data_IF_276556496456
#
_entry.id   IF_276556496456
#
_cell.length_a   1.000
_cell.length_b   1.000
_cell.length_c   1.000
_cell.angle_alpha   90.00
_cell.angle_beta   90.00
_cell.angle_gamma   90.00
#
_symmetry.space_group_name_H-M   'P 1'
#
loop_
_entity.id
_entity.type
_entity.pdbx_description
1 polymer ?
#
# COMPACT_ATOMS: atom_id res chain seq x y z
N UNK A 1 -12.07 6.67 -3.93
CA UNK A 1 -11.12 6.15 -4.59
C UNK A 1 -11.39 4.34 -3.51
N UNK A 2 -11.01 3.22 -3.48
CA UNK A 2 -11.13 2.01 -3.10
C UNK A 2 -10.63 0.50 -4.07
N UNK A 3 -11.36 -0.25 -3.68
CA UNK A 3 -10.64 -1.39 -3.96
C UNK A 3 -9.36 -1.73 -5.34
N UNK A 4 -8.42 -1.70 -5.06
CA UNK A 4 -7.57 -1.86 -6.70
C UNK A 4 -6.56 -3.21 -6.55
N UNK A 5 -7.12 -4.09 -4.98
CA UNK A 5 -6.83 -5.30 -5.07
C UNK A 5 -5.19 -5.55 -5.19
N UNK A 6 -4.26 -4.18 -4.82
CA UNK A 6 -3.02 -3.94 -4.89
C UNK A 6 -2.69 -4.02 -3.26
N UNK A 7 -1.35 -4.58 -2.99
CA UNK A 7 -0.47 -4.55 -1.55
C UNK A 7 0.34 -3.65 -1.89
N UNK A 8 0.78 -2.54 -1.52
CA UNK A 8 2.44 -1.56 -1.76
C UNK A 8 2.98 -2.26 0.23
N UNK A 9 4.07 -1.67 -0.32
CA UNK A 9 4.96 -2.21 0.55
C UNK A 9 6.59 -2.39 0.07
N UNK A 10 7.18 -2.54 1.30
CA UNK A 10 8.87 -3.17 1.23
C UNK A 10 9.74 -2.74 2.36
N UNK A 11 10.82 -3.02 1.82
CA UNK A 11 11.55 -2.72 3.32
C UNK A 11 11.87 -1.21 3.44
N UNK A 12 13.08 -1.01 4.19
CA UNK A 12 12.58 0.57 4.49
C UNK A 12 13.52 1.21 3.21
N UNK A 13 14.92 0.32 2.41
CA UNK A 13 15.47 0.99 1.71
C UNK A 13 14.65 1.07 0.50
N UNK A 14 14.06 0.34 0.09
CA UNK A 14 13.11 0.00 -1.12
C UNK A 14 11.99 1.69 -0.65
N UNK A 15 11.50 1.61 -0.47
CA UNK A 15 10.48 2.79 0.26
C UNK A 15 11.41 3.90 0.01
N UNK A 16 12.55 3.91 1.14
CA UNK A 16 13.15 5.44 0.49
C UNK A 16 13.80 5.75 -0.64
N UNK A 17 13.29 5.17 -1.64
CA UNK A 17 13.90 5.50 -3.01
C UNK A 17 12.54 5.39 -4.07
N UNK A 18 11.29 5.69 -3.43
CA UNK A 18 10.33 5.79 -4.03
C UNK A 18 9.22 7.08 -3.33
N UNK A 19 8.56 8.15 -4.14
CA UNK A 19 7.95 9.37 -3.79
C UNK A 19 6.47 8.81 -3.84
N UNK A 20 5.99 8.17 -4.68
CA UNK A 20 4.52 7.74 -4.15
C UNK A 20 4.31 6.59 -3.11
N UNK A 21 4.86 6.48 -2.24
CA UNK A 21 4.52 5.61 -1.10
C UNK A 21 5.37 6.06 0.09
N UNK A 22 4.78 6.14 1.12
CA UNK A 22 5.07 6.89 2.21
C UNK A 22 5.69 5.41 3.20
N UNK A 23 6.12 5.44 3.90
CA UNK A 23 6.81 4.89 5.40
C UNK A 23 6.19 3.60 6.04
N UNK A 24 4.61 4.15 5.84
CA UNK A 24 3.56 3.49 7.09
C UNK A 24 2.88 2.61 5.99
N UNK A 25 3.53 1.48 5.89
CA UNK A 25 2.60 0.48 4.78
C UNK A 25 2.99 -0.63 5.74
N UNK A 26 1.35 -1.96 5.58
CA UNK A 26 1.45 -2.82 6.28
C UNK A 26 1.42 -4.11 5.49
N UNK A 27 1.98 -4.12 4.05
CA UNK A 27 1.75 -5.45 3.55
C UNK A 27 3.28 -5.52 2.68
N UNK A 28 3.71 -6.60 2.24
CA UNK A 28 4.20 -7.17 1.28
C UNK A 28 4.12 -6.85 0.04
N UNK A 29 4.83 -6.02 -0.83
CA UNK A 29 3.77 -5.75 -2.23
C UNK A 29 3.76 -7.11 -3.11
N UNK A 30 2.65 -6.48 -3.89
CA UNK A 30 2.47 -7.80 -4.74
C UNK A 30 2.48 -7.34 -6.59
N UNK A 31 2.26 -8.20 -7.52
CA UNK A 31 2.25 -7.69 -8.36
C UNK A 31 1.30 -6.83 -8.94
N UNK A 32 0.60 -6.05 -8.40
CA UNK A 32 -0.65 -4.86 -8.74
C UNK A 32 -0.04 -3.63 -8.12
N UNK A 33 0.45 -4.07 -6.40
CA UNK A 33 0.98 -2.73 -5.66
C UNK A 33 2.34 -2.49 -6.76
N UNK A 34 3.13 -3.07 -7.39
CA UNK A 34 4.01 -2.92 -8.21
C UNK A 34 3.55 -2.00 -9.27
N UNK A 35 2.44 -2.57 -9.78
CA UNK A 35 1.91 -1.82 -11.01
C UNK A 35 0.99 -0.58 -10.70
N UNK A 36 0.62 -0.19 -9.14
CA UNK A 36 0.16 1.01 -8.77
C UNK A 36 1.35 1.83 -8.71
N UNK A 37 2.28 1.18 -8.05
CA UNK A 37 3.34 2.54 -7.61
C UNK A 37 4.23 3.28 -8.87
N UNK A 38 4.38 2.25 -9.52
CA UNK A 38 4.87 2.43 -11.29
C UNK A 38 3.44 3.50 -11.55
N UNK A 39 2.42 3.56 -11.84
CA UNK A 39 1.55 4.21 -12.62
C UNK A 39 1.48 5.88 -11.70
N UNK A 40 1.48 5.39 -10.16
CA UNK A 40 1.61 6.28 -9.35
C UNK A 40 2.71 7.23 -9.45
N UNK A 41 3.65 7.02 -9.83
CA UNK A 41 5.52 7.35 -10.18
C UNK A 41 4.98 8.47 -11.00
N UNK A 42 4.73 7.78 -12.35
CA UNK A 42 4.33 8.45 -13.84
C UNK A 42 3.31 9.49 -14.05
N UNK A 43 2.50 9.14 -12.80
CA UNK A 43 1.39 10.53 -13.02
C UNK A 43 1.67 11.78 -11.51
N UNK A 44 2.92 11.41 -11.31
CA UNK A 44 3.27 12.48 -10.31
C UNK A 44 1.79 12.29 -8.70
N UNK A 45 1.30 11.08 -8.79
CA UNK A 45 0.82 11.10 -7.49
C UNK A 45 0.62 10.17 -6.32
N UNK A 46 0.39 10.11 -5.13
CA UNK A 46 0.74 10.03 -3.76
C UNK A 46 0.01 8.34 -3.33
N UNK A 47 -0.23 7.31 -2.97
CA UNK A 47 -0.84 6.81 -2.10
C UNK A 47 -1.01 7.27 -0.90
N UNK A 48 -2.00 8.11 -0.37
CA UNK A 48 -2.30 8.77 0.50
C UNK A 48 -2.05 8.14 1.94
N UNK A 49 -2.62 7.04 1.66
CA UNK A 49 -2.99 6.38 2.78
C UNK A 49 -1.67 5.50 3.61
N UNK A 50 -0.87 5.59 3.01
CA UNK A 50 0.48 5.14 3.16
C UNK A 50 1.49 6.05 4.10
N UNK A 51 1.47 7.50 4.10
CA UNK A 51 1.86 8.65 4.12
C UNK A 51 1.60 9.04 5.57
N UNK A 52 0.57 7.92 6.29
CA UNK A 52 -0.15 8.79 7.89
C UNK A 52 0.28 7.72 9.04
N UNK A 53 0.83 8.10 9.57
CA UNK A 53 0.88 7.16 10.76
C UNK A 53 -0.46 6.95 11.30
N UNK A 54 -1.02 6.11 11.29
CA UNK A 54 -2.30 5.04 12.05
C UNK A 54 -2.24 3.64 13.06
N UNK A 55 -2.79 3.48 13.65
CA UNK A 55 -3.20 2.26 13.90
C UNK A 55 -3.39 0.84 13.21
N UNK A 56 -2.24 0.11 12.95
CA UNK A 56 -2.53 -1.35 12.28
C UNK A 56 -4.20 -1.38 11.67
N UNK A 57 -5.21 -1.71 12.70
CA UNK A 57 -6.41 -2.10 12.64
C UNK A 57 -7.19 -1.02 11.48
N UNK A 58 -6.76 0.62 11.85
CA UNK A 58 -7.08 1.56 10.92
C UNK A 58 -6.47 1.48 9.45
N UNK A 59 -5.15 0.62 8.97
CA UNK A 59 -5.12 0.61 7.82
C UNK A 59 -5.17 -0.35 6.96
N UNK A 60 -6.00 -1.23 7.38
CA UNK A 60 -6.23 -2.61 6.78
C UNK A 60 -7.97 -2.56 6.29
N UNK A 61 -7.99 -2.93 4.99
CA UNK A 61 -9.81 -2.74 4.86
C UNK A 61 -10.16 -4.68 4.80
N UNK A 62 -9.46 -5.42 4.48
CA UNK A 62 -10.09 -6.39 4.01
C UNK A 62 -9.26 -7.89 4.48
N UNK A 63 -9.99 -8.82 5.63
CA UNK A 63 -8.98 -9.90 5.81
C UNK A 63 -9.32 -11.24 4.97
N UNK A 64 -8.46 -11.98 4.63
CA UNK A 64 -8.14 -13.03 3.86
C UNK A 64 -8.99 -13.81 4.50
N UNK A 65 -10.11 -14.62 3.77
CA UNK A 65 -10.91 -15.82 4.85
C UNK A 65 -9.88 -17.08 4.99
N UNK A 66 -9.24 -17.05 4.65
CA UNK A 66 -8.28 -18.82 4.89
C UNK A 66 -7.40 -18.46 5.91
N UNK A 67 -6.06 -17.54 5.46
CA UNK A 67 -4.91 -16.93 6.78
C UNK A 67 -5.50 -16.62 7.60
N UNK A 68 -6.62 -15.83 7.46
CA UNK A 68 -6.95 -14.96 8.74
C UNK A 68 -5.80 -13.38 8.29
N UNK A 69 -5.07 -12.86 7.93
CA UNK A 69 -4.70 -12.15 7.56
C UNK A 69 -4.72 -10.90 6.97
N UNK A 70 -4.75 -9.42 7.75
CA UNK A 70 -5.61 -8.37 7.34
C UNK A 70 -4.79 -7.77 6.21
N UNK A 71 -5.16 -6.77 5.22
CA UNK A 71 -3.94 -6.36 3.62
C UNK A 71 -5.03 -5.27 3.77
N UNK A 72 -4.27 -4.11 3.39
CA UNK A 72 -4.98 -2.88 2.65
C UNK A 72 -4.87 -3.01 0.90
N UNK A 73 -6.18 -3.41 0.65
CA UNK A 73 -5.99 -2.76 -0.76
C UNK A 73 -7.42 -2.25 -1.14
N UNK A 74 -7.72 -0.90 -0.39
CA UNK A 74 -8.29 0.10 -0.72
C UNK A 74 -7.19 1.28 -0.56
N UNK A 75 -7.39 1.90 -1.63
CA UNK A 75 -6.34 3.39 -1.35
C UNK A 75 -7.45 4.76 -1.68
N UNK A 76 -6.94 6.13 -1.46
CA UNK A 76 -7.26 7.38 -1.51
C UNK A 76 -6.45 8.57 -2.12
#
# INVERSE_FOLDING_TARGET
>A
MGDLNARVGGNQQQLASINSVGPFTVDVENENGARLVEWCEINNIVVSNTFFQHKLLHQTSWMHPGNKIWHMIDYT
#
